data_IF_669660333935
#
_entry.id   IF_669660333935
#
_cell.length_a   1.000
_cell.length_b   1.000
_cell.length_c   1.000
_cell.angle_alpha   90.00
_cell.angle_beta   90.00
_cell.angle_gamma   90.00
#
_symmetry.space_group_name_H-M   'P 1'
#
loop_
_entity.id
_entity.type
_entity.pdbx_description
1 polymer ?
#
# COMPACT_ATOMS: atom_id res chain seq x y z
N UNK A 1 -9.70 14.69 -26.67
CA UNK A 1 -8.81 13.16 -25.48
C UNK A 1 -7.93 13.98 -24.68
N UNK A 2 -8.56 13.62 -23.55
CA UNK A 2 -7.88 14.57 -22.55
C UNK A 2 -6.87 13.73 -21.80
N UNK A 3 -5.41 13.54 -22.52
CA UNK A 3 -4.54 13.02 -21.55
C UNK A 3 -3.98 13.93 -20.37
N UNK A 4 -4.45 13.07 -19.25
CA UNK A 4 -3.96 13.67 -17.99
C UNK A 4 -2.74 13.90 -18.11
N UNK A 5 -2.13 14.65 -17.27
CA UNK A 5 -0.58 15.12 -17.15
C UNK A 5 0.09 13.74 -16.88
N UNK A 6 1.10 13.24 -17.67
CA UNK A 6 1.81 11.57 -17.25
C UNK A 6 2.32 11.27 -15.83
N UNK A 7 1.60 10.16 -15.12
CA UNK A 7 2.22 9.36 -14.06
C UNK A 7 3.13 9.49 -13.83
N UNK A 8 3.65 9.91 -12.85
CA UNK A 8 4.99 10.18 -12.25
C UNK A 8 5.75 8.74 -11.92
N UNK A 9 6.86 8.10 -12.55
CA UNK A 9 7.60 6.63 -11.97
C UNK A 9 7.83 6.29 -10.74
N UNK A 10 7.38 5.49 -10.76
CA UNK A 10 7.08 5.19 -9.37
C UNK A 10 7.98 5.14 -8.47
N UNK A 11 8.59 5.69 -7.74
CA UNK A 11 9.17 6.05 -6.19
C UNK A 11 9.45 5.64 -4.89
N UNK A 12 9.10 4.39 -4.77
CA UNK A 12 8.92 4.04 -3.09
C UNK A 12 9.43 4.49 -2.70
N UNK A 13 10.86 4.72 -1.99
CA UNK A 13 11.34 5.37 -1.25
C UNK A 13 10.97 6.90 -1.00
N UNK A 14 10.62 7.46 -2.00
CA UNK A 14 10.18 8.77 -1.65
C UNK A 14 8.64 8.91 -1.36
N UNK A 15 8.25 8.13 -1.37
CA UNK A 15 6.37 8.16 -1.08
C UNK A 15 6.38 7.66 0.82
N UNK A 16 7.67 6.57 1.18
CA UNK A 16 7.57 6.06 1.89
C UNK A 16 8.19 6.86 2.97
N UNK A 17 9.39 7.80 2.95
CA UNK A 17 10.32 8.91 3.16
C UNK A 17 8.95 9.92 3.80
N UNK A 18 7.59 10.29 2.70
CA UNK A 18 6.86 11.65 3.37
C UNK A 18 6.09 11.28 4.16
N UNK A 19 5.22 9.74 4.08
CA UNK A 19 4.27 9.11 5.34
C UNK A 19 5.16 8.92 6.88
N UNK A 20 6.47 8.57 6.52
CA UNK A 20 7.39 8.69 7.83
C UNK A 20 7.95 9.98 8.42
N UNK A 21 7.86 10.80 7.73
CA UNK A 21 7.74 12.24 8.14
C UNK A 21 6.82 12.59 9.02
N UNK A 22 5.74 12.17 8.57
CA UNK A 22 4.35 12.88 9.23
C UNK A 22 3.74 12.03 9.87
N UNK A 23 4.68 10.85 10.48
CA UNK A 23 4.55 9.59 11.45
C UNK A 23 3.47 8.60 11.25
N UNK A 24 2.74 8.82 9.68
CA UNK A 24 2.14 7.91 9.45
C UNK A 24 1.53 6.39 10.28
N UNK A 25 0.89 5.55 10.09
CA UNK A 25 1.31 4.10 10.79
C UNK A 25 0.26 3.25 9.49
N UNK A 26 1.16 2.49 9.07
CA UNK A 26 0.62 1.74 8.21
C UNK A 26 1.16 0.28 7.83
N UNK A 27 0.93 -0.69 7.27
CA UNK A 27 1.26 -1.83 6.92
C UNK A 27 1.24 -1.75 5.07
N UNK A 28 2.52 -2.33 4.57
CA UNK A 28 2.64 -2.27 2.93
C UNK A 28 2.16 -3.93 2.33
N UNK A 29 0.90 -3.63 1.75
CA UNK A 29 0.70 -4.82 1.02
C UNK A 29 1.00 -4.81 -0.45
N UNK A 30 0.41 -6.07 -1.21
CA UNK A 30 0.28 -6.17 -2.68
C UNK A 30 1.74 -6.14 -3.20
N UNK A 31 2.37 -5.88 -4.37
CA UNK A 31 3.38 -6.11 -5.07
C UNK A 31 4.93 -5.94 -5.03
N UNK A 32 4.60 -4.70 -4.13
CA UNK A 32 5.78 -4.40 -3.26
C UNK A 32 6.19 -4.99 -1.86
N UNK A 33 4.94 -5.71 -1.52
CA UNK A 33 5.32 -6.29 -0.08
C UNK A 33 5.76 -8.02 -0.62
N UNK A 34 4.89 -8.37 -1.68
CA UNK A 34 5.29 -9.57 -2.67
C UNK A 34 7.15 -9.66 -3.10
N UNK A 35 7.57 -8.41 -3.11
CA UNK A 35 8.75 -8.14 -3.81
C UNK A 35 9.96 -8.21 -2.41
N UNK A 36 9.52 -7.78 -1.43
CA UNK A 36 10.52 -7.35 -0.10
C UNK A 36 9.98 -9.24 0.14
N UNK A 37 9.75 -10.21 0.14
CA UNK A 37 9.47 -11.34 0.50
C UNK A 37 10.15 -12.72 -0.57
N UNK A 38 10.99 -12.05 -1.17
CA UNK A 38 11.83 -12.75 -2.41
C UNK A 38 11.13 -12.61 -3.52
N UNK A 39 10.38 -12.49 -4.27
CA UNK A 39 9.29 -12.54 -5.46
C UNK A 39 9.92 -11.63 -6.53
N UNK A 40 10.59 -11.52 -7.11
CA UNK A 40 10.92 -10.59 -8.52
C UNK A 40 9.36 -10.58 -9.67
N UNK A 41 9.03 -8.97 -9.09
CA UNK A 41 8.02 -8.97 -10.26
C UNK A 41 7.79 -7.55 -10.37
N UNK A 42 7.11 -6.86 -11.36
CA UNK A 42 6.84 -5.52 -11.67
C UNK A 42 5.70 -4.68 -10.77
N UNK A 43 6.22 -4.23 -10.40
CA UNK A 43 4.89 -3.20 -9.62
C UNK A 43 4.90 -1.75 -10.64
N UNK A 44 3.41 -1.08 -10.88
CA UNK A 44 3.21 0.04 -10.75
C UNK A 44 3.42 1.14 -9.62
N UNK A 45 3.08 0.53 -8.71
CA UNK A 45 2.22 0.98 -7.38
C UNK A 45 2.59 0.81 -5.94
N UNK A 46 2.27 1.66 -4.68
CA UNK A 46 2.52 1.17 -3.92
C UNK A 46 1.47 0.80 -2.82
N UNK A 47 1.32 -0.39 -2.33
CA UNK A 47 -0.50 -0.26 -1.56
C UNK A 47 -0.28 -0.19 -0.12
N UNK A 48 -0.73 0.52 0.43
CA UNK A 48 -0.98 0.69 2.22
C UNK A 48 -1.79 0.25 2.78
N UNK A 49 -2.35 -0.40 3.85
CA UNK A 49 -3.59 -0.45 4.99
C UNK A 49 -2.97 0.58 6.33
N UNK A 50 -3.29 1.87 6.38
CA UNK A 50 -3.29 2.56 7.48
C UNK A 50 -3.90 1.88 8.70
N UNK A 51 -3.52 2.67 9.60
CA UNK A 51 -4.39 2.03 10.85
C UNK A 51 -5.42 3.50 11.15
N UNK A 52 -6.27 2.56 11.75
CA UNK A 52 -7.85 3.20 11.10
C UNK A 52 -7.97 4.48 12.03
N UNK A 53 -7.19 4.57 13.17
CA UNK A 53 -7.79 5.99 13.82
C UNK A 53 -7.57 6.92 13.86
N UNK A 54 -8.21 8.22 14.18
CA UNK A 54 -8.70 9.13 13.97
C UNK A 54 -7.19 10.21 13.57
N UNK A 55 -6.11 10.33 14.91
CA UNK A 55 -5.04 10.46 14.52
C UNK A 55 -4.05 10.48 13.32
N UNK A 56 -4.26 8.74 13.23
CA UNK A 56 -3.19 8.73 12.72
C UNK A 56 -3.97 9.11 10.53
N UNK A 57 -5.42 9.10 10.23
CA UNK A 57 -5.94 9.37 9.71
C UNK A 57 -5.42 11.12 9.26
N UNK A 58 -5.61 11.52 10.63
CA UNK A 58 -5.32 13.08 10.06
C UNK A 58 -3.58 13.16 10.07
N UNK A 59 -2.56 12.42 10.31
CA UNK A 59 -1.51 12.22 9.46
C UNK A 59 -0.94 12.01 8.03
N UNK A 60 -1.96 10.67 7.33
CA UNK A 60 -1.87 10.31 6.51
C UNK A 60 -2.65 11.69 5.59
N UNK A 61 -3.88 12.43 5.64
CA UNK A 61 -4.22 13.52 5.28
C UNK A 61 -2.85 14.66 4.89
N UNK A 62 -2.40 15.23 5.51
CA UNK A 62 -1.15 15.92 5.74
C UNK A 62 0.06 15.44 4.88
N UNK A 63 -0.07 14.32 4.92
CA UNK A 63 1.67 13.64 3.99
C UNK A 63 0.54 13.43 2.59
N UNK A 64 -0.38 12.80 2.34
CA UNK A 64 -1.18 13.16 1.31
C UNK A 64 -1.54 14.65 0.35
N UNK A 65 -1.30 15.53 1.25
CA UNK A 65 -1.51 16.49 0.64
C UNK A 65 0.14 17.18 0.15
N UNK A 66 1.15 16.83 1.25
CA UNK A 66 2.90 17.36 0.80
C UNK A 66 2.80 16.22 -0.62
N UNK A 67 2.35 14.93 -0.55
CA UNK A 67 2.63 14.32 -1.81
C UNK A 67 1.74 14.72 -3.17
N UNK A 68 1.21 16.36 -3.33
CA UNK A 68 -0.10 16.22 -3.91
C UNK A 68 -0.89 15.46 -4.16
N UNK A 69 -1.15 14.60 -3.58
CA UNK A 69 -2.31 13.45 -3.71
C UNK A 69 -3.16 13.75 -4.48
N UNK A 70 -3.71 13.23 -5.62
CA UNK A 70 -5.22 13.07 -6.10
C UNK A 70 -5.56 12.09 -6.66
N UNK A 71 -7.03 12.00 -6.83
CA UNK A 71 -7.74 10.75 -7.38
C UNK A 71 -7.29 10.34 -8.76
N UNK A 72 -6.61 9.66 -9.16
CA UNK A 72 -6.23 9.22 -10.29
C UNK A 72 -7.60 9.55 -11.73
N UNK A 73 -8.80 8.91 -11.04
CA UNK A 73 -10.32 9.28 -12.20
C UNK A 73 -10.67 10.71 -12.08
N UNK A 74 -10.19 11.54 -10.96
CA UNK A 74 -10.32 12.79 -11.36
C UNK A 74 -9.13 13.90 -10.39
N UNK A 75 -8.37 14.03 -11.50
CA UNK A 75 -7.21 14.76 -11.38
C UNK A 75 -7.51 15.93 -11.17
N UNK A 76 -8.48 16.72 -11.04
CA UNK A 76 -8.94 18.26 -10.96
C UNK A 76 -9.52 18.18 -9.05
N UNK A 77 -9.71 16.76 -8.68
CA UNK A 77 -9.94 17.04 -7.39
C UNK A 77 -8.84 17.51 -6.49
N UNK A 78 -8.84 18.06 -5.13
CA UNK A 78 -7.71 17.96 -3.90
C UNK A 78 -7.57 16.54 -3.46
N UNK A 79 -6.62 16.47 -2.74
CA UNK A 79 -6.06 15.20 -2.00
C UNK A 79 -7.15 14.84 -1.26
N UNK A 80 -7.59 13.43 -0.82
CA UNK A 80 -8.63 13.21 0.03
C UNK A 80 -8.93 13.51 1.32
N UNK A 81 -9.85 13.90 1.82
CA UNK A 81 -10.09 14.74 3.04
C UNK A 81 -9.95 13.04 4.22
N UNK A 82 -10.06 13.83 5.44
CA UNK A 82 -10.15 12.91 7.01
C UNK A 82 -11.64 12.11 6.34
N UNK A 83 -12.74 12.33 6.20
CA UNK A 83 -14.01 11.80 6.23
C UNK A 83 -13.92 11.02 5.29
N UNK A 84 -13.13 10.98 3.22
CA UNK A 84 -12.98 9.83 2.73
C UNK A 84 -12.41 8.93 3.22
N UNK A 85 -11.40 9.14 3.82
CA UNK A 85 -10.35 8.27 4.25
C UNK A 85 -11.14 7.23 5.41
N UNK A 86 -12.05 7.93 5.96
CA UNK A 86 -12.78 7.20 7.48
C UNK A 86 -13.81 6.31 6.85
N UNK A 87 -14.63 7.04 5.83
CA UNK A 87 -15.73 6.91 5.85
C UNK A 87 -16.01 5.83 4.30
N UNK A 88 -15.20 6.16 3.20
CA UNK A 88 -15.36 5.85 2.31
C UNK A 88 -15.13 4.20 2.18
N UNK A 89 -15.50 3.71 1.47
CA UNK A 89 -15.50 1.87 1.31
C UNK A 89 -14.13 1.15 0.80
N UNK A 90 -14.04 2.05 -0.39
CA UNK A 90 -12.82 2.25 -0.95
C UNK A 90 -12.38 4.07 -1.66
N UNK A 91 -11.38 4.34 -1.61
CA UNK A 91 -10.47 5.34 -1.57
C UNK A 91 -9.50 4.97 -3.21
N UNK A 92 -10.13 5.67 -4.50
CA UNK A 92 -9.53 5.62 -5.87
C UNK A 92 -8.60 5.66 -5.74
N UNK A 93 -7.30 4.77 -6.59
CA UNK A 93 -6.13 5.22 -6.60
C UNK A 93 -5.87 6.71 -6.52
N UNK A 94 -4.45 6.99 -6.22
CA UNK A 94 -3.76 8.01 -6.12
C UNK A 94 -2.65 8.43 -6.98
N UNK A 95 -2.98 9.08 -7.58
CA UNK A 95 -1.53 9.80 -8.15
C UNK A 95 -0.41 10.86 -7.46
N UNK A 96 0.52 10.63 -7.69
CA UNK A 96 1.15 11.63 -6.64
C UNK A 96 2.52 12.03 -7.27
N UNK A 97 3.18 12.96 -6.68
CA UNK A 97 4.63 13.63 -7.78
C UNK A 97 5.57 12.24 -7.90
N UNK A 98 5.46 11.36 -6.96
CA UNK A 98 6.58 10.13 -6.52
C UNK A 98 5.96 8.96 -7.00
N UNK A 99 4.30 8.86 -8.13
CA UNK A 99 4.09 7.74 -8.48
C UNK A 99 2.98 7.36 -8.22
N UNK A 100 2.63 6.08 -7.83
CA UNK A 100 0.63 5.93 -7.86
C UNK A 100 0.72 5.43 -6.21
N UNK A 101 -0.11 5.73 -5.43
CA UNK A 101 -0.29 4.89 -4.18
C UNK A 101 -1.67 4.45 -3.84
N UNK A 102 -2.17 3.43 -3.73
CA UNK A 102 -3.13 2.81 -3.37
C UNK A 102 -3.18 2.73 -1.59
N UNK A 103 -4.48 3.84 -1.46
CA UNK A 103 -5.06 3.59 0.48
C UNK A 103 -5.78 2.73 0.65
N UNK A 104 -5.85 1.55 1.19
CA UNK A 104 -6.61 0.73 1.23
C UNK A 104 -7.19 0.39 2.65
N UNK A 105 -8.26 0.21 3.09
CA UNK A 105 -8.93 0.65 4.28
C UNK A 105 -9.60 -1.47 4.14
N UNK A 106 -11.17 -1.42 3.96
CA UNK A 106 -11.52 -3.20 3.73
C UNK A 106 -11.17 -4.04 2.95
N UNK A 107 -9.61 -4.40 3.07
CA UNK A 107 -9.26 -5.43 1.66
C UNK A 107 -9.51 -6.85 2.44
N UNK A 108 -10.26 -7.31 1.51
CA UNK A 108 -10.96 -9.18 1.49
C UNK A 108 -9.69 -9.64 1.67
N UNK A 109 -9.96 -10.40 2.79
CA UNK A 109 -8.88 -11.65 2.82
C UNK A 109 -7.83 -10.90 4.00
N UNK A 110 -8.17 -9.48 4.41
CA UNK A 110 -7.13 -9.11 5.40
C UNK A 110 -7.67 -9.15 6.72
N UNK A 111 -7.07 -9.39 7.87
CA UNK A 111 -7.57 -9.50 9.27
C UNK A 111 -7.28 -7.73 9.91
N UNK A 112 -7.99 -7.77 11.03
CA UNK A 112 -7.99 -5.99 11.53
C UNK A 112 -6.69 -5.88 11.61
N UNK A 113 -6.23 -4.56 11.11
CA UNK A 113 -5.45 -4.01 11.26
C UNK A 113 -4.87 -4.27 12.27
N UNK A 114 -4.52 -4.20 13.58
CA UNK A 114 -3.90 -4.41 15.02
C UNK A 114 -3.69 -6.02 14.56
N UNK A 115 -3.93 -7.24 13.98
CA UNK A 115 -3.43 -8.63 13.99
C UNK A 115 -2.62 -8.02 12.56
N UNK A 116 -2.78 -7.97 11.77
CA UNK A 116 -1.86 -7.28 10.17
C UNK A 116 -0.62 -6.97 10.87
N UNK A 117 -0.97 -6.07 11.36
CA UNK A 117 0.20 -5.01 11.95
C UNK A 117 1.19 -5.95 12.97
N UNK A 118 0.58 -6.50 14.11
CA UNK A 118 1.43 -7.98 14.89
C UNK A 118 1.83 -8.74 13.92
N UNK A 119 2.02 -9.31 12.97
CA UNK A 119 2.22 -10.51 12.11
C UNK A 119 2.86 -9.58 10.99
N UNK A 120 3.21 -8.83 10.72
CA UNK A 120 3.88 -7.71 10.00
C UNK A 120 5.84 -7.94 9.91
N UNK A 121 6.72 -8.36 8.85
CA UNK A 121 7.72 -8.19 8.69
C UNK A 121 8.61 -7.18 9.05
N UNK A 122 9.13 -6.20 9.66
CA UNK A 122 9.56 -4.96 9.88
C UNK A 122 10.98 -5.49 9.13
N UNK A 123 11.50 -4.80 8.63
CA UNK A 123 12.64 -4.28 7.27
C UNK A 123 12.62 -2.59 7.38
N UNK A 124 14.25 -2.89 7.32
CA UNK A 124 14.63 -1.58 7.31
C UNK A 124 15.14 -1.14 5.79
N UNK A 125 14.74 -0.41 5.28
CA UNK A 125 14.66 0.38 3.88
C UNK A 125 15.57 1.95 3.75
N UNK A 126 16.93 1.67 3.78
CA UNK A 126 17.82 2.78 4.15
C UNK A 126 17.80 3.70 5.07
N UNK A 127 17.65 3.16 6.32
CA UNK A 127 16.92 4.12 7.51
C UNK A 127 15.63 4.23 7.64
N UNK A 128 14.80 3.43 7.05
CA UNK A 128 12.99 3.76 6.85
C UNK A 128 12.56 2.46 6.91
N UNK A 129 12.03 2.56 8.64
CA UNK A 129 11.63 1.13 8.90
C UNK A 129 10.00 0.95 8.59
N UNK A 130 9.92 -0.18 7.73
CA UNK A 130 8.71 -0.36 7.19
C UNK A 130 7.54 -1.94 7.72
N UNK A 131 6.59 -1.65 7.80
CA UNK A 131 6.01 -2.86 8.50
C UNK A 131 5.33 -3.70 6.98
N UNK A 132 5.65 -4.65 6.44
CA UNK A 132 5.79 -5.55 5.53
C UNK A 132 4.53 -6.69 6.02
N UNK A 133 2.98 -7.03 5.22
CA UNK A 133 1.98 -7.87 5.34
C UNK A 133 3.02 -9.13 5.51
N UNK A 134 2.81 -9.99 6.35
CA UNK A 134 3.27 -11.44 6.80
C UNK A 134 2.99 -12.37 5.50
N UNK A 135 3.38 -13.24 5.25
CA UNK A 135 3.44 -13.89 3.85
C UNK A 135 1.64 -14.73 4.18
N UNK A 136 1.40 -14.96 5.17
CA UNK A 136 -0.04 -15.79 5.19
C UNK A 136 -1.28 -14.58 4.85
N UNK A 137 -0.99 -13.81 5.42
CA UNK A 137 -2.13 -12.53 5.20
C UNK A 137 -1.73 -11.93 3.45
N UNK A 138 -0.68 -11.93 3.39
CA UNK A 138 -0.75 -11.56 1.74
C UNK A 138 -1.32 -12.73 0.84
N UNK A 139 -1.20 -14.38 0.96
CA UNK A 139 -1.91 -15.26 0.50
C UNK A 139 -3.46 -14.96 0.87
N UNK A 140 -4.13 -14.54 2.00
CA UNK A 140 -5.15 -14.66 1.94
C UNK A 140 -6.19 -13.64 1.31
N UNK A 141 -5.16 -12.64 1.23
CA UNK A 141 -5.85 -10.96 0.62
C UNK A 141 -5.97 -11.71 -0.99
N UNK A 142 -4.68 -12.11 -1.29
CA UNK A 142 -4.38 -12.45 -2.85
C UNK A 142 -5.39 -13.66 -3.16
N UNK A 143 -5.67 -14.51 -2.76
CA UNK A 143 -6.81 -15.47 -2.48
C UNK A 143 -8.09 -14.91 -2.70
N UNK A 144 -8.45 -13.74 -1.88
CA UNK A 144 -9.86 -12.85 -2.22
C UNK A 144 -9.78 -12.25 -2.99
N UNK A 145 -8.71 -11.61 -4.04
CA UNK A 145 -8.77 -11.01 -4.86
C UNK A 145 -8.36 -12.04 -6.09
N UNK A 146 -8.18 -13.12 -6.19
CA UNK A 146 -8.50 -14.06 -7.22
C UNK A 146 -8.10 -14.08 -8.35
N UNK A 147 -7.16 -12.52 -8.52
CA UNK A 147 -7.11 -12.27 -10.20
C UNK A 147 -5.72 -13.31 -10.76
N UNK A 148 -5.38 -13.87 -12.27
CA UNK A 148 -4.30 -14.51 -12.93
C UNK A 148 -3.43 -14.02 -12.31
N UNK A 149 -2.65 -12.88 -11.73
CA UNK A 149 -1.48 -12.05 -11.30
C UNK A 149 -1.65 -12.42 -9.42
N UNK A 150 -2.61 -12.56 -9.03
CA UNK A 150 -2.76 -13.30 -7.47
C UNK A 150 -2.05 -14.45 -7.71
N UNK A 151 -2.56 -15.60 -8.41
CA UNK A 151 -2.16 -17.25 -8.20
C UNK A 151 -1.11 -16.96 -9.04
N UNK A 152 0.00 -16.33 -9.20
CA UNK A 152 1.36 -15.98 -9.44
C UNK A 152 2.02 -16.03 -8.18
N UNK A 153 1.69 -14.96 -7.37
CA UNK A 153 1.95 -14.35 -6.71
C UNK A 153 1.81 -15.19 -5.20
N UNK A 154 1.06 -16.33 -5.36
CA UNK A 154 0.75 -17.01 -4.07
C UNK A 154 1.47 -18.26 -3.93
N UNK A 155 1.64 -18.49 -5.75
CA UNK A 155 3.01 -20.10 -5.74
C UNK A 155 4.24 -19.24 -5.44
N UNK A 156 4.08 -18.08 -5.71
CA UNK A 156 5.72 -17.81 -5.41
C UNK A 156 6.10 -17.71 -3.99
N UNK A 157 5.22 -17.06 -3.10
CA UNK A 157 5.28 -16.89 -1.53
C UNK A 157 4.75 -18.10 -0.92
N UNK A 158 4.16 -19.07 -1.61
CA UNK A 158 3.90 -20.65 -1.12
C UNK A 158 5.36 -21.17 -0.80
N UNK A 159 5.97 -20.98 -2.17
CA UNK A 159 7.18 -21.56 -2.40
C UNK A 159 8.83 -21.08 -1.10
N UNK A 160 8.32 -19.79 -0.73
CA UNK A 160 9.33 -18.84 -0.28
C UNK A 160 9.20 -19.37 1.35
N UNK A 161 8.06 -19.82 1.62
CA UNK A 161 7.64 -19.86 3.29
C UNK A 161 8.22 -21.67 3.28
N UNK A 162 8.23 -22.40 2.13
CA UNK A 162 8.38 -23.95 2.48
C UNK A 162 9.82 -23.58 1.92
N UNK A 163 10.86 -23.72 2.43
CA UNK A 163 12.54 -23.88 2.29
C UNK A 163 12.68 -25.43 2.22
N UNK A 164 13.28 -25.62 0.97
CA UNK A 164 13.38 -27.21 0.20
C UNK A 164 13.98 -27.87 1.70
N UNK A 165 13.78 -29.00 1.93
CA UNK A 165 13.61 -29.71 2.65
C UNK A 165 15.18 -31.00 2.17
#
# INVERSE_FOLDING_TARGET
MSTGPPTAALDVRALLATLDRHAVRYTVIGGIAVQVHGHRRTTKDLDVIPAPDEANIGRLVRALAELDARPRDAPGAGPPTAQQLASAPTVPPLTTRHGELHVMRDVPGAPPYADLRARALVVDLDGLPLAIAGIDDLIAMKRASGRAADLRDIAALTAVDQPER
#
